data_IF_996103039678
#
_entry.id   IF_996103039678
#
_cell.length_a   1.000
_cell.length_b   1.000
_cell.length_c   1.000
_cell.angle_alpha   90.00
_cell.angle_beta   90.00
_cell.angle_gamma   90.00
#
_symmetry.space_group_name_H-M   'P 1'
#
loop_
_entity.id
_entity.type
_entity.pdbx_description
1 polymer ?
#
# COMPACT_ATOMS: atom_id res chain seq x y z
N UNK A 1 37.23 -48.08 2.71
CA UNK A 1 36.57 -47.94 2.05
C UNK A 1 37.12 -47.51 0.41
N UNK A 2 36.12 -48.15 -0.62
CA UNK A 2 36.77 -48.20 -1.67
C UNK A 2 37.04 -46.79 -2.46
N UNK A 3 38.05 -46.40 -3.40
CA UNK A 3 37.68 -44.90 -3.93
C UNK A 3 37.45 -44.70 -4.83
N UNK A 4 36.18 -45.57 -5.27
CA UNK A 4 35.18 -45.15 -6.10
C UNK A 4 33.61 -45.18 -5.44
N UNK A 5 33.33 -45.51 -4.52
CA UNK A 5 32.26 -44.91 -3.35
C UNK A 5 32.09 -43.62 -2.78
N UNK A 6 33.96 -43.26 -2.57
CA UNK A 6 34.25 -41.70 -2.63
C UNK A 6 33.87 -40.42 -3.76
N UNK A 7 34.30 -40.75 -4.98
CA UNK A 7 33.82 -40.55 -6.12
C UNK A 7 32.81 -40.76 -6.48
N UNK A 8 31.54 -41.47 -6.02
CA UNK A 8 30.43 -41.44 -6.53
C UNK A 8 28.96 -40.43 -5.79
N UNK A 9 30.15 -40.62 -4.13
CA UNK A 9 29.50 -39.63 -3.09
C UNK A 9 29.49 -38.07 -3.47
N UNK A 10 31.20 -38.11 -3.88
CA UNK A 10 31.10 -36.55 -4.68
C UNK A 10 30.55 -36.31 -5.49
N UNK A 11 30.20 -36.81 -6.76
CA UNK A 11 29.20 -36.48 -7.76
C UNK A 11 28.09 -35.87 -7.60
N UNK A 12 27.26 -36.62 -6.45
CA UNK A 12 25.61 -36.50 -5.78
C UNK A 12 25.57 -35.48 -5.62
N UNK A 13 26.67 -35.21 -4.40
CA UNK A 13 26.68 -33.78 -3.82
C UNK A 13 26.70 -32.62 -4.74
N UNK A 14 27.60 -32.81 -5.82
CA UNK A 14 27.65 -31.71 -6.47
C UNK A 14 27.21 -31.40 -7.43
N UNK A 15 26.13 -32.51 -8.17
CA UNK A 15 24.31 -32.74 -8.76
C UNK A 15 23.94 -31.82 -7.78
N UNK A 16 23.20 -32.27 -6.71
CA UNK A 16 22.81 -31.75 -5.79
C UNK A 16 22.44 -30.35 -5.24
N UNK A 17 24.09 -29.95 -5.20
CA UNK A 17 24.08 -28.45 -4.85
C UNK A 17 23.11 -27.76 -6.19
N UNK A 18 23.74 -27.72 -7.44
CA UNK A 18 23.62 -27.40 -8.71
C UNK A 18 22.01 -27.40 -8.65
N UNK A 19 21.35 -27.87 -7.99
CA UNK A 19 19.75 -27.54 -8.50
C UNK A 19 19.16 -26.67 -7.70
N UNK A 20 19.39 -26.28 -6.85
CA UNK A 20 19.30 -24.99 -5.54
C UNK A 20 18.50 -23.98 -6.56
N UNK A 21 19.62 -23.33 -7.25
CA UNK A 21 19.41 -22.32 -8.17
C UNK A 21 18.10 -21.85 -8.91
N UNK A 22 17.29 -22.87 -9.08
CA UNK A 22 16.53 -23.13 -10.52
C UNK A 22 15.19 -23.21 -9.03
N UNK A 23 15.23 -23.34 -8.05
CA UNK A 23 13.76 -23.22 -7.11
C UNK A 23 13.72 -21.85 -6.14
N UNK A 24 14.83 -21.00 -6.33
CA UNK A 24 14.50 -19.70 -6.11
C UNK A 24 13.60 -18.86 -7.40
N UNK A 25 14.11 -19.25 -8.93
CA UNK A 25 13.23 -18.63 -9.39
C UNK A 25 11.78 -19.23 -9.98
N UNK A 26 11.31 -20.62 -9.48
CA UNK A 26 10.47 -21.32 -9.59
C UNK A 26 9.55 -20.87 -8.18
N UNK A 27 10.10 -20.26 -7.20
CA UNK A 27 9.43 -20.09 -5.87
C UNK A 27 8.96 -18.77 -6.10
N UNK A 28 9.37 -17.60 -7.25
CA UNK A 28 8.96 -16.37 -7.33
C UNK A 28 10.03 -15.07 -6.27
N UNK A 29 10.89 -15.69 -5.84
CA UNK A 29 11.47 -14.83 -5.07
C UNK A 29 13.11 -14.33 -5.86
N UNK A 30 12.54 -14.23 -6.98
CA UNK A 30 13.80 -13.69 -8.30
C UNK A 30 12.84 -12.29 -8.72
N UNK A 31 14.08 -11.54 -8.94
CA UNK A 31 13.33 -9.84 -9.33
C UNK A 31 13.04 -10.34 -10.98
N UNK A 32 11.62 -10.12 -11.20
CA UNK A 32 11.54 -9.68 -12.39
C UNK A 32 10.97 -8.61 -12.84
N UNK A 33 11.87 -7.76 -13.61
CA UNK A 33 11.17 -6.02 -13.48
C UNK A 33 10.10 -5.94 -15.00
N UNK A 34 8.98 -5.35 -14.59
CA UNK A 34 8.32 -5.17 -15.22
C UNK A 34 9.20 -4.79 -17.02
N UNK A 35 8.28 -5.00 -18.03
CA UNK A 35 9.42 -4.81 -19.52
C UNK A 35 9.03 -3.17 -19.80
N UNK A 36 9.56 -2.75 -19.43
CA UNK A 36 9.60 -1.29 -19.73
C UNK A 36 9.74 -0.71 -21.10
N UNK A 37 9.49 -1.69 -22.26
CA UNK A 37 9.72 -1.67 -23.80
C UNK A 37 8.15 -2.04 -24.06
N UNK A 38 7.29 -2.72 -23.14
CA UNK A 38 5.99 -2.83 -23.70
C UNK A 38 5.02 -1.79 -23.95
N UNK A 39 5.29 -1.17 -24.82
CA UNK A 39 4.12 -0.54 -25.31
C UNK A 39 2.84 -0.40 -25.03
N UNK A 40 1.95 -0.21 -24.48
CA UNK A 40 0.45 -0.69 -24.37
C UNK A 40 -0.40 0.10 -25.64
N UNK A 41 -0.56 -0.34 -26.11
CA UNK A 41 -1.38 0.47 -27.73
C UNK A 41 -2.70 0.68 -27.32
N UNK A 42 -3.10 1.89 -27.05
CA UNK A 42 -4.38 2.48 -26.65
C UNK A 42 -5.14 3.05 -27.51
N UNK A 43 -6.59 2.34 -27.62
CA UNK A 43 -7.22 2.78 -29.03
C UNK A 43 -7.01 4.24 -28.52
N UNK A 44 -7.05 4.50 -30.08
CA UNK A 44 -7.08 6.18 -30.14
C UNK A 44 -8.52 6.47 -29.79
N UNK A 45 -8.30 7.95 -29.36
CA UNK A 45 -9.87 8.28 -28.59
C UNK A 45 -10.48 9.10 -29.65
N UNK A 46 -10.66 8.28 -31.06
CA UNK A 46 -11.60 8.75 -31.93
C UNK A 46 -12.71 9.38 -31.42
N UNK A 47 -13.13 10.95 -31.40
CA UNK A 47 -14.46 11.77 -30.70
C UNK A 47 -14.93 11.23 -32.09
N UNK A 48 -16.56 10.36 -32.09
CA UNK A 48 -17.16 10.41 -32.82
C UNK A 48 -17.98 12.06 -33.80
N UNK A 49 -17.59 12.13 -34.71
CA UNK A 49 -18.25 13.09 -35.36
C UNK A 49 -19.64 13.52 -35.08
N UNK A 50 -20.22 13.14 -34.37
CA UNK A 50 -21.87 13.73 -33.91
C UNK A 50 -21.81 13.47 -32.24
N UNK A 51 -21.53 14.41 -31.91
CA UNK A 51 -21.75 15.22 -30.49
C UNK A 51 -23.47 15.20 -29.74
N UNK A 52 -24.07 14.86 -31.01
CA UNK A 52 -25.44 15.46 -30.66
C UNK A 52 -26.62 14.75 -30.22
N UNK A 53 -26.11 13.53 -29.52
CA UNK A 53 -26.91 12.81 -28.69
C UNK A 53 -26.45 13.27 -27.11
N UNK A 54 -27.45 13.78 -26.42
CA UNK A 54 -27.72 13.99 -25.01
C UNK A 54 -26.69 13.07 -24.43
N UNK A 55 -25.72 13.26 -23.55
CA UNK A 55 -24.92 12.18 -23.35
C UNK A 55 -26.24 11.63 -22.14
N UNK A 56 -25.97 9.87 -22.04
CA UNK A 56 -26.35 9.35 -21.01
C UNK A 56 -26.12 9.50 -19.71
N UNK A 57 -27.53 10.29 -18.77
CA UNK A 57 -26.75 11.00 -17.49
C UNK A 57 -25.99 9.78 -16.90
N UNK A 58 -25.04 10.21 -16.26
CA UNK A 58 -24.14 9.64 -15.49
C UNK A 58 -23.88 8.93 -14.43
N UNK A 59 -25.12 7.88 -14.10
CA UNK A 59 -25.46 7.12 -13.14
C UNK A 59 -24.92 5.75 -13.61
N UNK A 60 -23.38 6.01 -13.77
CA UNK A 60 -23.25 4.67 -14.17
C UNK A 60 -21.52 5.52 -13.97
N UNK A 61 -20.52 5.41 -12.30
CA UNK A 61 -19.54 5.90 -12.73
C UNK A 61 -18.29 5.31 -14.03
N UNK A 62 -17.39 6.20 -14.00
CA UNK A 62 -16.54 5.75 -14.99
C UNK A 62 -15.79 4.38 -14.66
N UNK A 63 -15.81 3.60 -15.95
CA UNK A 63 -15.21 2.61 -15.82
C UNK A 63 -14.04 2.36 -15.62
N UNK A 64 -13.61 3.86 -15.86
CA UNK A 64 -11.96 3.76 -14.85
C UNK A 64 -11.32 4.26 -13.22
N UNK A 65 -12.62 4.30 -12.81
CA UNK A 65 -12.53 4.41 -11.55
C UNK A 65 -12.93 3.22 -10.30
N UNK A 66 -12.87 1.79 -11.46
CA UNK A 66 -12.52 0.58 -10.74
C UNK A 66 -11.18 0.92 -10.02
N UNK A 67 -11.03 0.96 -8.46
CA UNK A 67 -9.90 0.88 -7.61
C UNK A 67 -8.80 -0.30 -8.45
N UNK A 68 -7.97 -0.19 -8.92
CA UNK A 68 -7.42 -1.59 -9.46
C UNK A 68 -6.54 -2.44 -8.62
N UNK A 69 -6.09 -2.05 -7.48
CA UNK A 69 -6.29 -3.20 -6.34
C UNK A 69 -7.68 -4.08 -5.62
N UNK A 70 -8.73 -2.93 -5.47
CA UNK A 70 -9.93 -4.15 -5.08
C UNK A 70 -10.00 -5.04 -6.23
N UNK A 71 -9.96 -4.38 -7.31
CA UNK A 71 -9.97 -5.76 -8.61
C UNK A 71 -8.86 -7.10 -8.88
N UNK A 72 -8.24 -6.25 -8.74
CA UNK A 72 -6.85 -7.21 -8.22
C UNK A 72 -6.85 -8.38 -7.08
N UNK A 73 -7.20 -7.78 -5.92
CA UNK A 73 -7.90 -8.52 -4.77
C UNK A 73 -9.17 -9.27 -5.19
N UNK A 74 -10.12 -9.27 -5.87
CA UNK A 74 -11.35 -9.93 -5.96
C UNK A 74 -10.95 -11.24 -7.82
N UNK A 75 -10.06 -10.49 -8.48
CA UNK A 75 -9.30 -11.54 -9.48
C UNK A 75 -8.44 -12.63 -8.44
N UNK A 76 -8.12 -12.46 -7.61
CA UNK A 76 -6.77 -13.29 -6.88
C UNK A 76 -7.84 -14.07 -5.44
N UNK A 77 -8.52 -13.87 -4.86
CA UNK A 77 -9.23 -14.29 -3.58
C UNK A 77 -10.76 -14.50 -4.35
N UNK A 78 -11.26 -14.09 -5.40
CA UNK A 78 -12.94 -14.46 -6.06
C UNK A 78 -13.72 -13.04 -4.76
N UNK A 79 -14.77 -12.77 -5.19
CA UNK A 79 -15.97 -11.78 -5.39
C UNK A 79 -16.33 -11.53 -4.12
N UNK A 80 -16.16 -12.45 -3.04
CA UNK A 80 -16.30 -12.52 -1.33
C UNK A 80 -15.25 -12.68 -0.65
N UNK A 81 -14.24 -11.86 -0.56
CA UNK A 81 -12.85 -11.90 0.30
C UNK A 81 -13.31 -11.51 1.69
N UNK A 82 -14.80 -10.96 1.56
CA UNK A 82 -14.94 -10.62 3.18
C UNK A 82 -16.29 -12.08 3.44
N UNK A 83 -15.51 -12.75 4.34
CA UNK A 83 -16.46 -13.43 5.34
C UNK A 83 -17.55 -14.32 5.24
N UNK A 84 -17.16 -15.09 3.89
CA UNK A 84 -18.02 -16.74 3.56
C UNK A 84 -16.89 -17.53 4.06
N UNK A 85 -17.45 -18.50 5.50
CA UNK A 85 -16.61 -19.61 5.45
C UNK A 85 -16.27 -20.37 3.79
N UNK A 86 -14.91 -20.82 3.64
CA UNK A 86 -14.83 -21.35 2.57
C UNK A 86 -15.89 -22.39 2.57
N UNK A 87 -16.61 -22.82 1.98
CA UNK A 87 -17.30 -23.89 0.98
C UNK A 87 -16.52 -24.98 0.77
N UNK A 88 -17.29 -25.77 1.66
CA UNK A 88 -16.05 -27.18 1.89
C UNK A 88 -15.79 -27.64 0.15
N UNK A 89 -14.59 -27.40 0.22
CA UNK A 89 -13.90 -27.65 -1.14
C UNK A 89 -14.35 -29.27 -1.58
N UNK A 90 -15.11 -29.00 -2.45
CA UNK A 90 -15.77 -30.26 -2.87
C UNK A 90 -14.81 -30.96 -3.88
N UNK A 91 -13.74 -31.93 -3.28
CA UNK A 91 -12.59 -32.55 -3.95
C UNK A 91 -11.54 -32.11 -3.12
N UNK A 92 -11.68 -31.82 -1.41
CA UNK A 92 -10.48 -31.63 -0.94
C UNK A 92 -9.83 -33.27 0.10
N UNK A 93 -8.50 -33.21 -0.20
CA UNK A 93 -8.15 -34.43 0.59
C UNK A 93 -8.68 -34.54 1.88
N UNK A 94 -8.61 -35.92 2.47
CA UNK A 94 -9.05 -36.07 4.17
C UNK A 94 -8.04 -35.44 5.06
N UNK A 95 -7.10 -35.29 4.59
CA UNK A 95 -5.92 -34.16 5.32
C UNK A 95 -6.53 -33.10 5.55
N UNK A 96 -6.65 -32.31 4.34
CA UNK A 96 -6.81 -31.07 4.35
C UNK A 96 -8.32 -30.46 4.90
N UNK A 97 -9.31 -31.57 5.33
CA UNK A 97 -10.03 -31.34 6.34
C UNK A 97 -9.75 -31.46 7.49
N UNK A 98 -8.77 -31.99 8.01
CA UNK A 98 -8.60 -32.34 9.35
C UNK A 98 -7.45 -31.08 9.48
N UNK A 99 -6.63 -30.55 8.38
CA UNK A 99 -5.89 -29.64 8.98
C UNK A 99 -6.82 -27.71 8.81
N UNK A 100 -8.12 -27.57 8.19
CA UNK A 100 -8.98 -27.01 8.67
C UNK A 100 -9.96 -27.46 10.13
N UNK A 101 -10.01 -28.31 10.47
CA UNK A 101 -10.33 -28.45 11.70
C UNK A 101 -9.79 -28.09 13.01
N UNK A 102 -8.36 -28.04 12.08
CA UNK A 102 -7.25 -27.91 13.41
C UNK A 102 -7.05 -26.34 13.08
N UNK A 103 -7.22 -25.88 12.41
CA UNK A 103 -7.10 -24.46 11.81
C UNK A 103 -7.77 -23.35 12.56
N UNK A 104 -9.16 -24.13 13.09
CA UNK A 104 -10.10 -23.29 13.89
C UNK A 104 -10.80 -22.23 12.86
N UNK A 105 -11.47 -21.47 13.45
CA UNK A 105 -12.24 -20.35 12.28
C UNK A 105 -11.46 -19.34 12.73
N UNK A 106 -11.05 -18.57 11.20
CA UNK A 106 -10.79 -16.93 10.77
C UNK A 106 -11.63 -16.28 11.78
N UNK A 107 -10.80 -15.53 12.96
CA UNK A 107 -11.75 -13.92 13.39
C UNK A 107 -11.58 -13.18 12.18
N UNK A 108 -13.01 -12.95 11.70
CA UNK A 108 -13.67 -11.90 10.58
C UNK A 108 -12.97 -10.72 10.58
N UNK A 109 -12.40 -9.73 11.73
CA UNK A 109 -11.71 -8.87 11.85
C UNK A 109 -10.16 -8.42 12.59
N UNK A 110 -9.59 -9.48 12.13
CA UNK A 110 -8.05 -9.42 12.47
C UNK A 110 -7.37 -8.57 11.54
N UNK A 111 -7.28 -8.17 10.67
CA UNK A 111 -6.99 -6.71 9.62
C UNK A 111 -6.91 -5.48 10.20
N UNK A 112 -8.32 -5.39 10.85
CA UNK A 112 -8.68 -3.86 11.70
C UNK A 112 -8.08 -3.96 13.25
N UNK A 113 -8.16 -5.24 13.38
CA UNK A 113 -7.16 -5.52 14.95
C UNK A 113 -6.10 -5.08 14.33
N UNK A 114 -5.04 -5.80 13.70
CA UNK A 114 -3.51 -5.27 13.07
C UNK A 114 -3.61 -4.15 12.96
N UNK A 115 -4.33 -3.21 12.02
CA UNK A 115 -4.15 -1.73 11.75
C UNK A 115 -4.31 -1.09 13.07
N UNK A 116 -4.72 -1.48 13.63
CA UNK A 116 -5.39 -0.89 15.06
C UNK A 116 -3.87 -0.62 15.93
N UNK A 117 -3.61 -1.85 16.67
CA UNK A 117 -2.26 -2.07 17.07
C UNK A 117 -0.94 -1.78 16.39
N UNK A 118 -1.07 -1.66 14.96
CA UNK A 118 0.29 -1.12 14.37
C UNK A 118 -0.11 0.57 14.59
N UNK A 119 -1.49 1.12 14.42
CA UNK A 119 -1.40 2.65 14.25
C UNK A 119 -0.79 2.69 16.29
N UNK A 120 -1.25 2.38 16.92
CA UNK A 120 -0.85 2.44 18.34
C UNK A 120 0.49 2.15 18.64
N UNK A 121 0.71 1.49 18.54
CA UNK A 121 2.59 0.99 18.08
C UNK A 121 3.50 2.19 17.26
N UNK A 122 2.88 2.65 16.51
CA UNK A 122 3.42 3.66 15.52
C UNK A 122 3.69 4.96 16.68
N UNK A 123 2.44 5.77 17.22
CA UNK A 123 1.84 7.19 18.07
C UNK A 123 3.11 6.43 19.27
N UNK A 124 3.24 5.78 19.88
CA UNK A 124 4.18 5.13 21.45
C UNK A 124 5.79 5.08 20.72
N UNK A 125 6.40 4.64 19.43
CA UNK A 125 7.41 5.03 19.11
C UNK A 125 7.83 6.31 18.88
N UNK A 126 6.83 7.26 18.37
CA UNK A 126 7.15 8.76 18.23
C UNK A 126 7.33 9.47 19.61
N UNK A 127 6.49 9.47 20.63
CA UNK A 127 6.54 9.83 22.13
C UNK A 127 8.33 9.41 22.51
N UNK A 128 8.43 7.86 22.69
CA UNK A 128 9.39 7.79 22.97
C UNK A 128 10.96 8.13 22.31
N UNK A 129 10.63 8.19 20.80
CA UNK A 129 11.63 9.01 19.85
C UNK A 129 12.01 10.30 20.26
N UNK A 130 10.49 11.09 20.72
CA UNK A 130 11.05 12.83 21.18
C UNK A 130 11.15 12.81 22.36
N UNK A 131 11.07 11.91 23.07
CA UNK A 131 11.86 11.46 24.78
C UNK A 131 13.10 11.34 24.61
N UNK A 132 13.82 11.12 23.34
CA UNK A 132 15.09 10.52 23.31
C UNK A 132 15.93 11.69 22.87
N UNK A 133 15.07 12.76 21.61
CA UNK A 133 15.27 13.45 20.99
C UNK A 133 15.60 14.82 21.78
N UNK A 134 14.31 15.34 22.43
CA UNK A 134 14.53 15.82 23.27
C UNK A 134 15.31 15.86 25.17
N UNK A 135 15.93 14.99 25.40
CA UNK A 135 16.41 14.71 26.36
C UNK A 135 16.44 16.02 27.54
N UNK A 136 17.42 16.48 26.40
CA UNK A 136 18.56 18.11 26.99
C UNK A 136 17.75 19.08 27.46
N UNK A 137 16.42 18.55 26.73
CA UNK A 137 15.44 20.08 26.93
C UNK A 137 15.39 20.69 25.77
N UNK A 138 15.98 20.81 24.79
CA UNK A 138 15.90 21.50 23.47
C UNK A 138 14.75 21.22 22.51
N UNK A 139 13.50 21.60 23.54
CA UNK A 139 12.27 21.62 22.79
C UNK A 139 12.35 22.77 21.50
N UNK A 140 12.82 22.40 20.70
CA UNK A 140 12.10 23.18 19.28
C UNK A 140 10.71 23.36 19.06
N UNK A 141 10.22 24.87 19.08
CA UNK A 141 8.71 25.36 19.35
C UNK A 141 8.56 24.55 17.98
N UNK A 142 7.00 23.69 17.77
CA UNK A 142 6.50 23.64 16.62
C UNK A 142 6.75 24.47 15.69
N UNK A 143 6.72 23.71 14.71
CA UNK A 143 6.78 24.26 13.00
C UNK A 143 5.98 25.25 12.96
N UNK A 144 5.68 26.21 12.49
CA UNK A 144 4.65 27.43 12.56
C UNK A 144 3.75 26.48 11.10
N UNK A 145 2.58 26.33 11.59
CA UNK A 145 1.76 26.07 10.59
C UNK A 145 1.38 27.02 9.64
N UNK A 146 1.46 27.15 8.34
CA UNK A 146 0.85 27.89 7.13
C UNK A 146 -0.25 27.67 6.72
N UNK A 147 -0.98 28.69 6.89
CA UNK A 147 -2.65 28.84 6.52
C UNK A 147 -2.82 28.37 5.06
N UNK A 148 -3.09 27.73 4.49
CA UNK A 148 -2.67 27.38 2.77
C UNK A 148 -4.08 28.15 1.73
N UNK A 149 -4.98 28.91 2.73
CA UNK A 149 -5.79 29.39 1.82
C UNK A 149 -5.54 30.72 2.08
N UNK A 150 -4.92 31.82 3.06
CA UNK A 150 -4.48 32.99 3.28
C UNK A 150 -3.18 32.70 2.18
N UNK A 151 -2.40 31.99 2.41
CA UNK A 151 -0.77 31.93 1.70
C UNK A 151 -1.51 31.92 -0.06
N UNK A 152 -2.05 30.71 -0.64
CA UNK A 152 -2.93 30.73 -1.78
C UNK A 152 -3.13 32.31 -2.53
N UNK A 153 -3.94 32.96 -1.76
CA UNK A 153 -4.16 34.47 -1.92
C UNK A 153 -3.27 35.41 -2.22
N UNK A 154 -2.22 35.12 -0.79
CA UNK A 154 -1.27 36.17 -1.04
C UNK A 154 -0.47 35.98 -2.50
N UNK A 155 -0.20 34.46 -2.27
CA UNK A 155 0.33 33.94 -4.17
C UNK A 155 -0.19 34.67 -5.04
N UNK A 156 -1.69 34.33 -5.31
CA UNK A 156 -2.71 35.02 -6.94
C UNK A 156 -2.28 36.62 -6.36
N UNK A 157 -2.50 37.17 -5.25
CA UNK A 157 -1.82 38.58 -5.38
C UNK A 157 -0.96 39.35 -5.77
N UNK A 158 0.55 38.85 -5.21
CA UNK A 158 1.43 38.87 -5.59
C UNK A 158 1.66 38.80 -7.27
N UNK A 159 1.53 37.63 -7.89
CA UNK A 159 1.47 36.85 -9.32
C UNK A 159 0.80 38.35 -10.03
N UNK A 160 -0.73 38.78 -9.89
CA UNK A 160 -1.12 39.73 -10.49
C UNK A 160 -0.58 41.37 -10.46
N UNK A 161 0.30 41.35 -9.20
CA UNK A 161 1.14 42.52 -8.81
C UNK A 161 2.53 42.92 -9.37
N UNK A 162 2.59 41.58 -10.28
CA UNK A 162 4.10 40.93 -11.18
C UNK A 162 5.35 41.08 -9.47
N UNK A 163 4.92 41.11 -8.21
CA UNK A 163 5.86 41.15 -7.44
C UNK A 163 6.56 39.55 -7.37
N UNK A 164 7.80 39.81 -6.37
CA UNK A 164 8.31 38.80 -6.35
C UNK A 164 7.51 37.48 -5.55
N UNK A 165 7.38 36.68 -5.35
CA UNK A 165 6.79 35.44 -4.60
C UNK A 165 6.64 35.28 -3.01
N UNK A 166 8.00 36.12 -2.59
CA UNK A 166 8.30 35.75 -1.25
C UNK A 166 8.22 37.20 -0.46
N UNK A 167 7.34 37.87 -1.21
CA UNK A 167 7.30 39.71 -0.49
C UNK A 167 6.16 39.32 0.24
N UNK A 168 6.18 39.90 1.52
CA UNK A 168 5.23 40.03 2.24
C UNK A 168 5.49 38.52 3.61
N UNK A 169 4.63 38.99 4.80
CA UNK A 169 4.61 37.70 5.30
C UNK A 169 3.44 36.60 5.21
N UNK A 170 4.46 35.42 5.45
CA UNK A 170 3.61 33.70 5.61
C UNK A 170 2.37 34.10 6.60
N UNK A 171 1.41 34.02 6.41
CA UNK A 171 0.06 33.67 7.11
C UNK A 171 0.16 32.46 8.19
N UNK A 172 0.19 32.54 8.97
CA UNK A 172 0.33 31.51 10.34
C UNK A 172 -0.74 31.30 11.01
N UNK A 173 -1.45 30.09 11.27
CA UNK A 173 -2.39 29.36 11.57
C UNK A 173 -1.81 30.08 13.27
N UNK A 174 -2.60 30.83 14.09
CA UNK A 174 -2.95 31.04 15.56
C UNK A 174 -3.46 29.96 15.67
N UNK A 175 -3.44 28.76 16.32
CA UNK A 175 -4.40 27.91 17.51
C UNK A 175 -5.03 28.88 18.36
N UNK A 176 -5.68 29.50 18.35
CA UNK A 176 -6.13 29.91 19.90
C UNK A 176 -6.05 28.47 20.71
N UNK A 177 -5.48 28.55 21.70
CA UNK A 177 -5.24 27.79 23.37
C UNK A 177 -6.89 28.19 23.41
N UNK A 178 -7.74 27.03 23.34
CA UNK A 178 -8.61 26.65 24.48
C UNK A 178 -8.56 26.53 25.55
N UNK A 179 -9.10 27.69 26.59
CA UNK A 179 -8.65 27.80 27.75
C UNK A 179 -9.49 26.93 28.70
N UNK A 180 -8.60 26.54 29.69
CA UNK A 180 -8.73 25.44 30.44
C UNK A 180 -10.43 25.46 30.96
N UNK A 181 -11.32 25.86 30.60
CA UNK A 181 -12.61 25.71 31.03
C UNK A 181 -13.08 25.10 29.96
N UNK A 182 -13.18 23.60 30.54
CA UNK A 182 -13.76 22.60 29.45
C UNK A 182 -14.06 21.24 30.75
N UNK A 183 -14.85 21.23 31.64
CA UNK A 183 -14.89 20.00 32.59
C UNK A 183 -14.84 18.63 31.18
#
# INVERSE_FOLDING_TARGET
MPPFLLFLLAVVVVTALGGCGSVRENLGLGRQPPNEFLVVDRPSLAVPPNFSLRPPGTQGGSPQDIDLTKRAAQLAFGPDAGATPAPALAGGSSLEAQLIEKAGQPEGNIRATIDRESTDLVESNKRFVDYILNWRGNRQPPAAVVDPALEKERITTNVEQKKPLNEGGTPIIERKQGGFLGL
#
